data_IF_981993640081
#
_entry.id   IF_981993640081
#
_cell.length_a   1.000
_cell.length_b   1.000
_cell.length_c   1.000
_cell.angle_alpha   90.00
_cell.angle_beta   90.00
_cell.angle_gamma   90.00
#
_symmetry.space_group_name_H-M   'P 1'
#
loop_
_entity.id
_entity.type
_entity.pdbx_description
1 polymer ?
#
# COMPACT_ATOMS: atom_id res chain seq x y z
N UNK A 1 -7.44 -2.64 -24.48
CA UNK A 1 -6.30 -2.74 -24.04
C UNK A 1 -5.49 -1.98 -23.22
N UNK A 2 -5.86 -0.85 -22.57
CA UNK A 2 -5.43 -0.18 -21.52
C UNK A 2 -5.35 -0.97 -20.48
N UNK A 3 -6.50 -1.60 -19.51
CA UNK A 3 -6.82 -2.29 -18.61
C UNK A 3 -5.63 -3.33 -18.38
N UNK A 4 -5.17 -4.39 -19.47
CA UNK A 4 -4.63 -4.94 -19.43
C UNK A 4 -2.79 -4.52 -18.70
N UNK A 5 -2.50 -3.56 -19.46
CA UNK A 5 -1.30 -2.80 -19.02
C UNK A 5 -1.33 -2.39 -17.47
N UNK A 6 -2.62 -2.01 -17.08
CA UNK A 6 -2.75 -1.42 -15.55
C UNK A 6 -2.52 -2.82 -15.03
N UNK A 7 -3.07 -3.97 -15.42
CA UNK A 7 -3.01 -5.21 -14.50
C UNK A 7 -1.21 -5.68 -14.85
N UNK A 8 -0.20 -5.66 -15.49
CA UNK A 8 0.74 -6.25 -15.73
C UNK A 8 1.83 -5.45 -14.90
N UNK A 9 1.90 -3.90 -15.50
CA UNK A 9 1.98 -3.58 -13.89
C UNK A 9 2.17 -3.13 -12.56
N UNK A 10 0.33 -3.22 -12.62
CA UNK A 10 0.19 -3.75 -11.20
C UNK A 10 0.90 -4.86 -10.65
N UNK A 11 0.80 -5.70 -10.98
CA UNK A 11 1.66 -7.50 -10.70
C UNK A 11 3.23 -6.87 -10.69
N UNK A 12 3.81 -6.67 -11.37
CA UNK A 12 5.34 -6.61 -11.19
C UNK A 12 5.64 -5.19 -10.15
N UNK A 13 5.06 -4.20 -10.06
CA UNK A 13 5.35 -3.24 -8.87
C UNK A 13 4.75 -4.05 -7.42
N UNK A 14 4.02 -4.43 -7.65
CA UNK A 14 3.33 -5.41 -6.32
C UNK A 14 4.65 -6.28 -6.09
N UNK A 15 5.07 -7.03 -6.76
CA UNK A 15 6.43 -7.89 -6.29
C UNK A 15 7.52 -6.72 -5.73
N UNK A 16 7.62 -5.76 -6.28
CA UNK A 16 8.91 -4.86 -6.00
C UNK A 16 8.39 -4.45 -4.81
N UNK A 17 6.98 -3.67 -4.79
CA UNK A 17 7.09 -2.87 -3.57
C UNK A 17 6.84 -3.72 -2.17
N UNK A 18 6.22 -5.17 -2.17
CA UNK A 18 6.18 -6.18 -1.17
C UNK A 18 7.12 -6.45 -0.90
N UNK A 19 8.41 -6.66 -1.50
CA UNK A 19 10.34 -6.80 -1.29
C UNK A 19 10.53 -5.61 -0.52
N UNK A 20 10.22 -4.23 -0.99
CA UNK A 20 10.88 -2.64 -0.66
C UNK A 20 10.38 -2.59 0.59
N UNK A 21 9.09 -2.98 1.05
CA UNK A 21 8.62 -2.23 2.40
C UNK A 21 8.74 -3.69 3.29
N UNK A 22 8.71 -4.57 2.86
CA UNK A 22 9.04 -5.78 3.88
C UNK A 22 10.72 -5.89 4.48
N UNK A 23 11.73 -5.55 3.61
CA UNK A 23 12.82 -5.10 3.93
C UNK A 23 13.15 -3.98 4.50
N UNK A 24 12.47 -2.76 4.39
CA UNK A 24 12.32 -1.19 5.06
C UNK A 24 11.73 -1.98 6.26
N UNK A 25 10.66 -3.03 6.55
CA UNK A 25 10.04 -2.81 7.63
C UNK A 25 11.37 -3.53 9.28
N UNK A 26 11.79 -4.32 7.73
CA UNK A 26 13.15 -5.41 9.10
C UNK A 26 14.21 -4.65 9.17
N UNK A 27 14.57 -4.06 8.34
CA UNK A 27 15.66 -2.94 8.23
C UNK A 27 16.01 -2.14 9.78
N UNK A 28 17.00 -1.68 10.13
CA UNK A 28 17.09 -1.04 11.00
C UNK A 28 16.13 0.20 11.08
N UNK A 29 16.14 0.89 10.57
CA UNK A 29 14.84 1.92 10.02
C UNK A 29 13.80 1.55 10.42
N UNK A 30 12.86 0.19 10.56
CA UNK A 30 11.76 -0.22 11.01
C UNK A 30 10.60 0.64 10.76
N UNK A 31 10.86 1.36 9.45
CA UNK A 31 9.99 2.77 9.03
C UNK A 31 8.75 2.38 9.67
N UNK A 32 7.89 1.13 9.30
CA UNK A 32 6.26 0.98 9.64
C UNK A 32 6.35 0.14 10.73
N UNK A 33 6.91 0.17 11.59
CA UNK A 33 6.77 -0.40 12.71
C UNK A 33 5.69 0.36 13.78
N UNK A 34 6.48 1.58 14.22
CA UNK A 34 5.54 2.34 14.99
C UNK A 34 4.04 2.71 14.23
N UNK A 35 3.93 2.76 13.17
CA UNK A 35 2.91 2.77 12.73
C UNK A 35 1.58 1.37 12.62
N UNK A 36 2.13 0.42 12.45
CA UNK A 36 1.63 -1.07 12.65
C UNK A 36 1.70 -1.42 14.16
N UNK A 37 2.45 -0.78 15.05
CA UNK A 37 1.82 -0.43 16.68
C UNK A 37 0.71 0.50 16.79
N UNK A 38 0.54 1.29 16.33
CA UNK A 38 -0.45 2.55 16.32
C UNK A 38 -1.71 1.90 16.32
N UNK A 39 -1.69 0.85 14.99
CA UNK A 39 -2.77 0.47 14.08
C UNK A 39 -3.53 -0.82 15.09
N UNK A 40 -1.94 -1.77 15.75
CA UNK A 40 -2.40 -2.58 16.08
C UNK A 40 -3.22 -2.66 17.90
N UNK A 41 -2.97 -1.35 18.19
CA UNK A 41 -3.08 -1.08 19.62
C UNK A 41 -4.52 -0.36 19.30
N UNK A 42 -5.50 -0.65 18.42
CA UNK A 42 -6.74 -0.05 18.27
C UNK A 42 -7.65 -1.28 18.50
N UNK A 43 -8.29 -1.18 19.31
CA UNK A 43 -10.01 -1.91 19.41
C UNK A 43 -10.19 -2.15 17.78
N UNK A 44 -10.37 -1.36 17.55
CA UNK A 44 -11.38 -1.28 16.37
C UNK A 44 -10.27 -1.17 14.94
N UNK A 45 -9.13 -1.77 14.91
CA UNK A 45 -8.31 -2.23 13.71
C UNK A 45 -9.21 -2.51 12.46
N UNK A 46 -9.74 -3.34 12.33
CA UNK A 46 -10.53 -3.60 11.30
C UNK A 46 -11.63 -2.63 10.67
N UNK A 47 -12.30 -1.70 11.76
CA UNK A 47 -13.28 -0.51 11.04
C UNK A 47 -11.63 0.51 10.37
N UNK A 48 -10.83 0.61 10.94
CA UNK A 48 -9.45 1.60 10.85
C UNK A 48 -9.16 1.23 9.44
N UNK A 49 -8.97 -0.56 9.49
CA UNK A 49 -8.52 -0.96 7.77
C UNK A 49 -8.98 -0.25 7.13
N UNK A 50 -10.66 -0.40 6.95
CA UNK A 50 -11.80 -0.36 5.85
C UNK A 50 -11.58 1.22 5.35
N UNK A 51 -11.50 2.08 6.89
CA UNK A 51 -11.79 3.34 6.47
C UNK A 51 -10.06 3.66 6.05
N UNK A 52 -9.48 3.10 6.39
CA UNK A 52 -7.83 3.58 5.46
C UNK A 52 -7.90 3.10 4.13
N UNK A 53 -8.31 1.96 3.69
CA UNK A 53 -8.40 1.36 2.30
C UNK A 53 -9.27 2.36 1.52
N UNK A 54 -10.64 3.14 2.20
CA UNK A 54 -11.35 3.75 1.28
C UNK A 54 -10.83 5.30 1.21
N UNK A 55 -10.23 5.31 1.97
CA UNK A 55 -8.99 6.33 1.99
C UNK A 55 -8.25 7.11 0.54
N UNK A 56 -7.28 5.94 1.00
CA UNK A 56 -6.08 5.49 -0.12
C UNK A 56 -7.10 5.21 -1.64
N UNK A 57 -8.06 4.96 -1.84
CA UNK A 57 -8.96 4.64 -2.88
C UNK A 57 -9.40 6.15 -3.33
N UNK A 58 -10.13 7.47 -2.34
CA UNK A 58 -10.00 8.44 -3.04
C UNK A 58 -8.97 9.63 -3.00
N UNK A 59 -7.63 9.07 -2.70
CA UNK A 59 -6.46 9.81 -3.04
C UNK A 59 -6.22 9.39 -4.59
N UNK A 60 -6.34 8.11 -4.36
CA UNK A 60 -6.02 7.66 -6.19
C UNK A 60 -7.19 8.26 -6.75
N UNK A 61 -8.50 8.29 -6.83
CA UNK A 61 -9.36 8.98 -7.36
C UNK A 61 -8.69 10.54 -7.86
N UNK A 62 -8.45 10.92 -6.75
CA UNK A 62 -7.73 11.93 -6.84
C UNK A 62 -6.68 12.31 -8.22
N UNK A 63 -5.87 11.80 -7.58
CA UNK A 63 -4.67 12.05 -8.56
C UNK A 63 -4.60 11.14 -9.68
N UNK A 64 -5.70 10.29 -10.37
CA UNK A 64 -6.10 10.19 -11.82
C UNK A 64 -6.52 11.26 -12.34
N UNK A 65 -7.52 12.00 -11.75
CA UNK A 65 -8.17 13.46 -11.87
C UNK A 65 -7.33 14.52 -12.45
N UNK A 66 -6.73 14.28 -11.65
CA UNK A 66 -5.38 15.99 -11.87
C UNK A 66 -4.22 15.48 -12.55
N UNK A 67 -4.02 14.51 -12.87
CA UNK A 67 -2.85 14.28 -13.40
C UNK A 67 -2.13 13.72 -14.73
N UNK A 68 -3.79 13.44 -15.34
CA UNK A 68 -3.67 12.48 -16.61
C UNK A 68 -3.39 11.18 -16.81
N UNK A 69 -2.94 10.37 -15.35
CA UNK A 69 -1.97 9.02 -15.12
C UNK A 69 -2.03 8.28 -16.14
N UNK A 70 -1.07 7.72 -16.76
CA UNK A 70 -1.12 7.00 -17.46
C UNK A 70 -1.34 5.38 -17.31
N UNK A 71 -2.10 4.24 -18.03
CA UNK A 71 -2.10 3.01 -17.39
C UNK A 71 -1.31 2.62 -16.75
N UNK A 72 -0.15 2.34 -16.94
CA UNK A 72 1.19 2.07 -16.39
C UNK A 72 1.35 2.85 -15.26
N UNK A 73 1.48 3.95 -15.09
CA UNK A 73 1.51 4.68 -13.47
C UNK A 73 0.54 4.67 -12.92
N UNK A 74 -1.06 4.11 -13.45
CA UNK A 74 -1.84 4.12 -12.51
C UNK A 74 -1.55 2.09 -11.84
N UNK A 75 -1.05 1.03 -12.47
CA UNK A 75 -0.94 0.18 -11.76
C UNK A 75 0.13 0.07 -11.03
N UNK A 76 1.14 1.07 -11.18
CA UNK A 76 2.50 1.20 -10.29
C UNK A 76 1.57 1.97 -8.60
N UNK A 77 0.65 2.70 -9.06
CA UNK A 77 0.23 3.73 -7.47
C UNK A 77 -0.65 2.88 -6.72
N UNK A 78 -1.77 2.08 -7.62
CA UNK A 78 -2.48 0.71 -7.02
C UNK A 78 -1.55 0.15 -6.31
N UNK A 79 -0.39 -0.62 -7.00
CA UNK A 79 0.08 -1.41 -5.77
C UNK A 79 0.73 -0.77 -4.74
N UNK A 80 1.62 0.24 -5.08
CA UNK A 80 1.71 1.26 -3.68
C UNK A 80 1.23 1.05 -2.65
N UNK A 81 -0.13 1.72 -2.84
CA UNK A 81 -1.05 1.94 -2.25
C UNK A 81 -1.61 0.74 -1.42
N UNK A 82 -1.43 -0.65 -2.08
CA UNK A 82 -2.38 -1.95 -1.87
C UNK A 82 -1.33 -2.64 -1.04
N UNK A 83 -0.24 -2.36 -0.95
CA UNK A 83 1.43 -2.96 -0.46
C UNK A 83 1.65 -2.16 0.82
N UNK A 84 1.49 -0.62 0.70
CA UNK A 84 1.07 0.25 1.56
C UNK A 84 -0.10 -0.08 3.28
N UNK A 85 -0.65 -0.41 2.57
CA UNK A 85 -2.01 -0.67 3.22
C UNK A 85 -2.28 -2.18 3.63
N UNK A 86 -1.28 -3.29 3.51
CA UNK A 86 -1.17 -4.33 3.76
C UNK A 86 0.21 -4.32 4.60
N UNK A 87 1.28 -3.69 4.86
CA UNK A 87 2.33 -3.55 5.52
C UNK A 87 1.52 -2.86 6.63
N UNK A 88 1.07 -1.92 6.73
CA UNK A 88 0.93 -1.17 7.94
C UNK A 88 -0.52 -2.05 8.13
N UNK A 89 -1.77 -2.49 7.74
CA UNK A 89 -2.28 -3.24 8.75
C UNK A 89 -2.17 -4.52 8.90
N UNK A 90 -1.09 -5.11 8.87
CA UNK A 90 -0.20 -6.69 8.83
C UNK A 90 0.11 -6.85 10.44
N UNK A 91 -0.96 -7.97 10.37
CA UNK A 91 -0.58 -9.11 11.98
C UNK A 91 0.47 -9.09 12.41
N UNK A 92 1.44 -9.60 11.82
CA UNK A 92 2.59 -9.99 12.68
C UNK A 92 3.86 -8.68 12.24
N UNK A 93 3.99 -7.77 13.53
CA UNK A 93 5.44 -6.84 13.57
C UNK A 93 6.24 -8.29 13.58
N UNK A 94 6.98 -7.96 12.03
CA UNK A 94 8.49 -8.49 11.50
C UNK A 94 9.36 -7.92 12.49
N UNK A 95 9.20 -8.11 14.02
CA UNK A 95 10.51 -8.49 14.61
C UNK A 95 11.28 -9.27 14.64
N UNK A 96 12.40 -10.16 13.78
CA UNK A 96 13.00 -10.84 13.95
C UNK A 96 14.17 -10.42 14.42
#
# INVERSE_FOLDING_TARGET
>A
MHIFYIFISAIISYFVFTILFKRLNTSDLKLFVPLQKFVNKSKRKKTWKNIAYIFLILVYCSLLDSFNITPIVSGIIISFFTCLHEITFSNSITTK
#
